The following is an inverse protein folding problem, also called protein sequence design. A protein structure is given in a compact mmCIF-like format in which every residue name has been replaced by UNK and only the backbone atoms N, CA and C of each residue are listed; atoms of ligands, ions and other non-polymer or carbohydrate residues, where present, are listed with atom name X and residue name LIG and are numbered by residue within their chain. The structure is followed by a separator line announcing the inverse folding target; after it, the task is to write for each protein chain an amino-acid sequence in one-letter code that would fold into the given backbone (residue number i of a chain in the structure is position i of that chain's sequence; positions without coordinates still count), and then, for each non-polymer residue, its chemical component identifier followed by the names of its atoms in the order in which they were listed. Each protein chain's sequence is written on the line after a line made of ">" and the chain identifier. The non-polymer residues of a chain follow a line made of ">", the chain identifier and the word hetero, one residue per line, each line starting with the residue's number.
data_IF_969685683458
#
_entry.id   IF_969685683458
#
_cell.length_a   1.000
_cell.length_b   1.000
_cell.length_c   1.000
_cell.angle_alpha   90.00
_cell.angle_beta   90.00
_cell.angle_gamma   90.00
#
_symmetry.space_group_name_H-M   'P 1'
#
loop_
_entity.id
_entity.type
_entity.pdbx_description
1 polymer ?
#
# COMPACT_ATOMS: atom_id res chain seq x y z
N UNK A 1 6.11 -40.81 -40.83
CA UNK A 1 5.22 -41.11 -40.12
C UNK A 1 5.96 -40.91 -38.66
N UNK A 2 6.39 -39.44 -38.16
CA UNK A 2 6.89 -39.08 -36.54
C UNK A 2 6.52 -37.59 -36.58
N UNK A 3 5.57 -37.52 -36.05
CA UNK A 3 5.16 -36.62 -35.50
C UNK A 3 5.86 -35.91 -34.32
N UNK A 4 6.78 -34.85 -34.21
CA UNK A 4 7.20 -34.02 -33.36
C UNK A 4 6.39 -33.46 -32.64
N UNK A 5 6.63 -33.80 -31.26
CA UNK A 5 5.51 -33.11 -29.97
C UNK A 5 6.47 -32.02 -29.45
N UNK A 6 6.60 -30.80 -29.40
CA UNK A 6 7.16 -30.09 -29.01
C UNK A 6 6.28 -29.82 -27.30
N UNK A 7 6.75 -30.44 -26.48
CA UNK A 7 6.34 -29.97 -25.12
C UNK A 7 6.76 -28.75 -24.56
N UNK A 8 5.75 -27.56 -24.52
CA UNK A 8 6.25 -26.40 -23.89
C UNK A 8 6.34 -26.49 -22.46
N UNK A 9 6.69 -26.53 -21.78
CA UNK A 9 7.15 -26.40 -20.46
C UNK A 9 6.40 -24.97 -19.35
N UNK A 10 5.26 -25.22 -19.11
CA UNK A 10 4.67 -24.10 -18.43
C UNK A 10 5.44 -24.11 -17.17
N UNK A 11 6.41 -23.35 -16.79
CA UNK A 11 6.69 -23.58 -15.62
C UNK A 11 5.93 -22.47 -14.81
N UNK A 12 4.65 -23.52 -14.00
CA UNK A 12 3.87 -22.59 -13.01
C UNK A 12 4.62 -23.63 -11.57
N UNK A 13 5.26 -22.26 -11.27
CA UNK A 13 6.10 -22.30 -10.14
C UNK A 13 4.67 -21.90 -8.79
N UNK A 14 4.62 -23.42 -8.64
CA UNK A 14 4.17 -23.48 -7.13
C UNK A 14 4.77 -23.35 -6.19
N UNK A 15 4.61 -22.01 -5.38
CA UNK A 15 5.75 -21.45 -4.44
C UNK A 15 5.27 -22.19 -3.43
N UNK A 16 5.76 -23.53 -2.91
CA UNK A 16 5.62 -23.88 -1.37
C UNK A 16 6.26 -23.77 -0.71
N UNK A 17 5.92 -23.59 0.33
CA UNK A 17 6.03 -22.35 1.79
C UNK A 17 7.40 -23.08 2.26
N UNK A 18 8.55 -22.65 2.00
CA UNK A 18 9.94 -22.21 2.91
C UNK A 18 10.39 -21.19 2.50
N UNK A 19 10.19 -19.85 2.78
CA UNK A 19 10.65 -19.09 2.79
C UNK A 19 11.79 -18.67 3.68
N UNK A 20 12.96 -19.41 3.57
CA UNK A 20 14.45 -18.99 4.52
C UNK A 20 14.05 -17.57 4.26
N UNK A 21 14.78 -16.61 5.53
CA UNK A 21 14.90 -15.33 5.08
C UNK A 21 15.71 -14.94 3.88
N UNK A 22 14.96 -13.73 3.36
CA UNK A 22 15.54 -13.90 2.01
C UNK A 22 17.33 -12.93 2.61
N UNK A 23 18.05 -12.92 1.89
CA UNK A 23 19.38 -13.14 2.36
C UNK A 23 19.16 -11.40 2.32
N UNK A 24 20.46 -10.86 3.51
CA UNK A 24 20.18 -9.37 3.39
C UNK A 24 20.71 -8.90 2.27
N UNK A 25 21.51 -9.36 1.73
CA UNK A 25 22.25 -8.80 -0.16
C UNK A 25 20.92 -8.70 -1.66
N UNK A 26 19.97 -9.29 -0.91
CA UNK A 26 18.79 -8.93 -1.82
C UNK A 26 17.68 -7.64 -1.34
N UNK A 27 18.12 -6.56 -0.69
CA UNK A 27 17.56 -5.40 -0.37
C UNK A 27 18.87 -4.34 -0.74
N UNK A 28 18.30 -3.71 -1.51
CA UNK A 28 19.46 -2.85 -2.40
C UNK A 28 19.04 -1.06 -1.84
N UNK A 29 18.82 -1.28 -0.50
CA UNK A 29 18.36 -0.31 0.16
C UNK A 29 17.76 -0.51 1.78
N UNK A 30 17.16 0.30 2.58
CA UNK A 30 17.03 0.42 4.17
C UNK A 30 15.27 0.26 4.24
N UNK A 31 15.22 -0.27 5.39
CA UNK A 31 13.68 -0.55 5.97
C UNK A 31 13.01 0.39 5.34
N UNK A 32 11.92 0.39 4.90
CA UNK A 32 10.63 1.69 4.56
C UNK A 32 10.06 1.89 5.49
N UNK A 33 10.25 1.39 6.75
CA UNK A 33 9.45 1.48 8.16
C UNK A 33 10.28 1.92 9.11
N UNK A 34 9.87 3.11 9.56
CA UNK A 34 10.67 4.30 10.61
C UNK A 34 10.82 3.94 12.14
N UNK A 35 9.46 2.89 12.33
CA UNK A 35 9.56 1.89 13.79
C UNK A 35 9.16 1.08 13.85
N UNK A 36 9.73 -0.22 13.54
CA UNK A 36 9.41 -1.52 12.96
C UNK A 36 9.25 -2.38 14.06
N UNK A 37 9.71 -1.94 15.05
CA UNK A 37 9.18 -2.69 16.45
C UNK A 37 8.66 -1.96 17.60
N UNK A 38 8.10 -1.27 17.21
CA UNK A 38 7.29 0.08 18.20
C UNK A 38 7.82 0.66 19.48
N UNK A 39 9.44 0.47 19.56
CA UNK A 39 10.00 1.13 20.46
C UNK A 39 10.24 2.71 20.58
N UNK A 40 9.76 3.57 19.73
CA UNK A 40 10.13 4.78 19.16
C UNK A 40 8.30 5.83 20.15
N UNK A 41 8.46 6.39 20.87
CA UNK A 41 7.69 6.84 21.13
C UNK A 41 7.86 8.95 20.93
N UNK A 42 6.89 9.04 20.49
CA UNK A 42 6.43 10.37 20.74
C UNK A 42 6.14 11.30 22.69
N UNK A 43 5.85 10.14 23.31
CA UNK A 43 5.35 10.92 24.87
C UNK A 43 5.73 9.99 25.51
N UNK A 44 5.76 9.65 26.55
CA UNK A 44 6.15 9.01 27.96
C UNK A 44 4.78 8.28 27.74
N UNK A 45 4.55 6.94 28.39
CA UNK A 45 3.32 6.07 28.77
C UNK A 45 2.91 6.33 29.89
N UNK A 46 1.42 6.98 29.11
CA UNK A 46 0.44 7.29 30.17
C UNK A 46 0.36 6.84 31.77
N UNK A 47 0.32 6.99 32.68
CA UNK A 47 0.29 6.64 34.02
C UNK A 47 -1.32 5.90 33.90
N UNK A 48 -1.29 4.53 34.45
CA UNK A 48 -2.81 3.77 34.57
C UNK A 48 -3.53 3.43 33.77
N UNK A 49 -2.15 3.13 31.97
CA UNK A 49 -3.05 2.81 30.94
C UNK A 49 -2.88 1.04 31.17
N UNK A 50 -3.62 0.76 31.58
CA UNK A 50 -3.69 -1.19 31.95
C UNK A 50 -3.40 -1.82 30.51
N UNK A 51 -4.39 -1.44 29.43
CA UNK A 51 -4.27 -2.43 28.48
C UNK A 51 -3.30 -1.87 27.22
N UNK A 52 -3.07 -0.35 27.49
CA UNK A 52 -1.97 0.47 26.24
C UNK A 52 -2.73 0.69 25.45
N UNK A 53 -4.37 0.80 25.32
CA UNK A 53 -4.44 1.70 24.20
C UNK A 53 -4.40 3.13 24.11
N UNK A 54 -4.12 4.12 25.31
CA UNK A 54 -3.98 4.89 25.32
C UNK A 54 -2.37 5.38 24.75
N UNK A 55 -1.36 4.50 24.93
CA UNK A 55 0.15 4.38 24.91
C UNK A 55 -0.04 4.40 23.60
N UNK A 56 -0.79 3.81 22.65
CA UNK A 56 -0.80 3.25 21.14
C UNK A 56 -1.47 4.76 20.65
N UNK A 57 -2.40 5.28 20.86
CA UNK A 57 -2.95 6.28 20.05
C UNK A 57 -1.93 7.62 20.63
N UNK A 58 -1.38 7.98 21.89
CA UNK A 58 -0.92 8.76 21.80
C UNK A 58 0.58 8.98 22.06
N UNK A 59 1.16 7.78 22.34
CA UNK A 59 2.67 7.41 23.07
C UNK A 59 3.36 7.04 21.56
N UNK A 60 3.19 6.10 20.77
CA UNK A 60 3.89 5.68 19.81
C UNK A 60 4.02 6.30 18.86
N UNK A 61 5.19 6.37 18.22
CA UNK A 61 5.42 7.22 16.50
C UNK A 61 5.24 6.34 15.47
N UNK A 62 4.58 7.03 14.54
CA UNK A 62 4.64 6.59 13.34
C UNK A 62 3.69 5.92 12.75
N UNK A 63 3.36 5.19 14.21
CA UNK A 63 2.25 4.11 14.04
C UNK A 63 0.69 5.24 14.40
N UNK A 64 -0.31 4.63 13.56
CA UNK A 64 -1.97 4.83 14.22
C UNK A 64 -3.19 4.05 13.76
N UNK A 65 -3.90 3.97 13.80
CA UNK A 65 -5.08 3.29 14.11
C UNK A 65 -5.88 3.61 12.93
N UNK A 66 -6.20 3.21 11.62
CA UNK A 66 -6.96 3.85 10.54
C UNK A 66 -8.22 3.73 10.65
N UNK A 67 -8.60 3.60 11.80
CA UNK A 67 -10.13 3.29 12.21
C UNK A 67 -10.37 4.14 13.54
N UNK A 68 -11.37 4.23 14.20
CA UNK A 68 -11.79 4.19 15.87
C UNK A 68 -11.76 3.26 16.82
N UNK A 69 -10.88 2.44 16.38
CA UNK A 69 -10.86 1.06 17.41
C UNK A 69 -9.58 1.18 17.50
N UNK A 70 -9.20 0.66 18.56
CA UNK A 70 -7.75 0.77 19.89
C UNK A 70 -7.01 -0.24 20.00
N UNK A 71 -6.22 -0.42 18.79
CA UNK A 71 -5.07 -0.87 19.18
C UNK A 71 -4.21 -1.12 20.32
N UNK A 72 -3.31 -2.48 20.83
CA UNK A 72 -2.60 -1.77 22.51
C UNK A 72 -1.32 -1.93 21.95
N UNK A 73 -0.74 -0.78 22.64
CA UNK A 73 0.80 -0.82 22.95
C UNK A 73 1.45 -1.31 24.25
N UNK A 74 2.10 -3.03 24.03
CA UNK A 74 1.98 -3.56 24.94
C UNK A 74 3.55 -3.52 25.52
N UNK A 75 4.30 -3.36 26.44
CA UNK A 75 5.49 -3.40 26.93
C UNK A 75 6.05 -4.31 27.70
N UNK A 76 6.91 -5.37 27.53
CA UNK A 76 7.31 -6.47 28.32
C UNK A 76 7.97 -5.95 29.99
N UNK A 77 6.80 -6.18 30.77
CA UNK A 77 7.34 -6.35 32.81
C UNK A 77 7.52 -7.29 32.46
N UNK A 78 9.31 -7.82 32.79
CA UNK A 78 9.59 -8.82 32.83
C UNK A 78 8.86 -9.89 34.07
N UNK A 79 7.30 -10.72 33.59
CA UNK A 79 6.90 -11.51 34.50
C UNK A 79 6.19 -12.62 33.52
N UNK A 80 6.09 -13.72 34.55
CA UNK A 80 6.06 -14.82 33.99
C UNK A 80 4.16 -15.30 33.00
N UNK A 81 3.48 -13.98 33.64
CA UNK A 81 2.06 -13.91 33.25
C UNK A 81 1.83 -13.03 31.76
N UNK A 82 3.15 -12.66 31.34
CA UNK A 82 2.81 -11.17 30.04
C UNK A 82 3.38 -12.21 28.68
N UNK A 83 2.91 -11.89 27.53
CA UNK A 83 3.23 -12.11 26.54
C UNK A 83 5.02 -11.34 26.35
N UNK A 84 5.74 -11.77 25.61
CA UNK A 84 6.75 -10.73 25.74
C UNK A 84 6.91 -10.72 23.95
N UNK A 85 7.43 -9.87 23.26
CA UNK A 85 7.53 -9.17 22.47
C UNK A 85 9.33 -10.01 21.59
N UNK A 86 8.47 -10.15 20.58
CA UNK A 86 9.92 -10.62 19.42
C UNK A 86 11.28 -10.40 19.53
N UNK A 87 11.55 -9.15 19.61
CA UNK A 87 12.57 -8.42 19.92
C UNK A 87 12.38 -6.79 20.07
N UNK A 88 13.38 -6.40 21.30
CA UNK A 88 13.17 -5.12 21.75
C UNK A 88 12.07 -5.15 22.76
N UNK A 89 11.47 -4.35 23.62
CA UNK A 89 10.43 -3.98 24.69
C UNK A 89 9.26 -3.79 24.29
N UNK A 90 9.06 -3.38 23.66
CA UNK A 90 7.75 -3.21 23.15
C UNK A 90 6.95 -4.06 21.98
N UNK A 91 5.60 -4.55 21.38
CA UNK A 91 5.17 -4.69 20.62
C UNK A 91 3.64 -4.40 20.96
N UNK A 92 2.83 -4.63 19.45
CA UNK A 92 1.30 -3.84 19.56
C UNK A 92 0.61 -5.14 19.30
N UNK A 93 -0.45 -5.36 20.14
CA UNK A 93 -1.78 -6.45 20.21
C UNK A 93 -3.07 -5.62 19.04
N UNK A 94 -3.66 -6.09 18.76
CA UNK A 94 -4.73 -6.12 18.02
C UNK A 94 -5.85 -7.20 17.71
N UNK A 95 -7.15 -6.88 17.93
CA UNK A 95 -8.20 -7.97 17.59
C UNK A 95 -8.45 -8.25 16.50
N UNK A 96 -8.31 -9.05 15.54
CA UNK A 96 -8.33 -9.23 14.24
C UNK A 96 -9.45 -9.99 14.39
N UNK A 97 -10.71 -10.97 14.78
CA UNK A 97 -11.69 -11.53 14.60
C UNK A 97 -12.54 -11.48 15.87
N UNK A 98 -13.64 -10.93 16.01
CA UNK A 98 -14.47 -11.76 17.31
C UNK A 98 -15.89 -12.41 16.64
N UNK A 99 -16.36 -13.65 16.10
CA UNK A 99 -17.54 -13.67 15.68
C UNK A 99 -19.34 -13.94 16.13
N UNK A 100 -18.02 -14.26 17.96
CA UNK A 100 -19.25 -14.16 18.90
C UNK A 100 -19.65 -12.70 19.63
N UNK A 101 -18.71 -11.60 19.32
CA UNK A 101 -19.65 -10.14 19.62
C UNK A 101 -20.89 -10.27 19.35
N UNK A 102 -21.79 -9.36 20.35
CA UNK A 102 -22.91 -8.24 19.98
C UNK A 102 -22.35 -7.29 19.13
N UNK A 103 -21.10 -6.94 19.17
CA UNK A 103 -20.75 -5.97 18.08
C UNK A 103 -21.10 -6.61 16.94
N UNK A 104 -21.33 -5.55 15.96
CA UNK A 104 -21.80 -6.28 15.15
C UNK A 104 -20.25 -6.61 13.98
N UNK A 105 -20.43 -7.18 13.05
CA UNK A 105 -19.11 -8.36 12.31
C UNK A 105 -18.04 -6.85 11.82
N UNK A 106 -17.23 -6.51 12.75
CA UNK A 106 -17.33 -4.81 11.94
C UNK A 106 -16.04 -4.20 13.68
N UNK A 107 -15.89 -5.02 14.61
CA UNK A 107 -14.69 -4.29 15.14
C UNK A 107 -13.79 -5.40 14.79
N UNK A 108 -12.91 -4.67 14.43
CA UNK A 108 -11.32 -5.31 13.63
C UNK A 108 -10.40 -4.49 13.67
N UNK A 109 -9.16 -4.45 14.44
CA UNK A 109 -7.86 -3.27 14.84
C UNK A 109 -7.25 -3.73 13.78
N UNK A 110 -6.57 -2.20 13.01
CA UNK A 110 -5.53 -2.14 12.19
C UNK A 110 -4.32 -1.44 13.03
N UNK A 111 -3.47 -1.62 11.95
CA UNK A 111 -2.48 -0.66 12.39
C UNK A 111 -1.75 0.10 10.74
N UNK A 112 -1.60 1.44 11.01
CA UNK A 112 -0.97 1.51 9.74
C UNK A 112 -0.01 3.11 10.00
N UNK A 113 0.99 2.67 8.89
CA UNK A 113 2.10 3.82 9.29
C UNK A 113 2.50 4.23 7.99
N UNK A 114 3.10 5.15 7.61
CA UNK A 114 3.25 6.01 6.78
C UNK A 114 4.90 5.74 6.35
N UNK A 115 4.72 4.98 5.05
CA UNK A 115 6.36 4.89 4.38
C UNK A 115 7.14 5.95 4.56
N UNK A 116 9.20 5.56 4.91
CA UNK A 116 9.75 6.78 4.59
C UNK A 116 9.91 7.52 3.11
N UNK A 117 9.49 6.73 2.21
CA UNK A 117 9.32 7.07 0.73
C UNK A 117 7.94 5.86 0.25
N UNK A 118 7.72 6.68 -0.45
CA UNK A 118 6.57 6.38 -1.53
C UNK A 118 7.24 4.60 -2.20
N UNK A 119 6.10 3.68 -2.51
CA UNK A 119 6.36 2.36 -3.83
C UNK A 119 6.90 3.00 -4.86
N UNK A 120 7.62 2.74 -5.37
CA UNK A 120 7.79 2.31 -7.15
C UNK A 120 6.46 1.34 -7.94
N UNK A 121 5.94 2.26 -8.70
CA UNK A 121 5.44 1.08 -9.29
C UNK A 121 5.88 0.07 -10.40
N UNK A 122 5.63 -1.01 -10.36
CA UNK A 122 6.34 -1.96 -10.95
C UNK A 122 7.07 -2.58 -10.51
N UNK A 123 8.08 -1.82 -9.50
CA UNK A 123 8.78 -2.55 -8.51
C UNK A 123 8.32 -3.59 -7.77
N UNK A 124 9.18 -4.90 -7.49
CA UNK A 124 8.82 -5.47 -6.54
C UNK A 124 9.48 -5.17 -5.21
N UNK A 125 8.68 -5.45 -3.46
CA UNK A 125 9.00 -5.29 -2.45
C UNK A 125 8.99 -6.24 -1.75
N UNK A 126 9.64 -7.13 -0.90
CA UNK A 126 9.24 -7.79 0.34
C UNK A 126 8.87 -6.86 1.40
N UNK A 127 7.82 -7.96 1.92
CA UNK A 127 7.01 -7.31 3.54
C UNK A 127 7.04 -8.58 4.18
N UNK A 128 7.62 -8.09 5.54
CA UNK A 128 7.68 -9.20 6.68
C UNK A 128 6.80 -8.22 7.65
N UNK A 129 6.39 -9.06 9.30
CA UNK A 129 5.94 -8.75 10.50
C UNK A 129 6.08 -10.27 10.91
N UNK A 130 6.07 -10.31 11.99
CA UNK A 130 6.00 -11.39 13.29
C UNK A 130 4.68 -11.20 13.88
N UNK A 131 3.65 -12.32 14.03
CA UNK A 131 2.74 -12.04 14.76
C UNK A 131 2.75 -13.48 15.74
N UNK A 132 2.25 -13.15 16.60
CA UNK A 132 2.01 -14.41 17.99
C UNK A 132 0.55 -14.53 18.51
N UNK A 133 -0.24 -15.79 18.54
CA UNK A 133 -1.46 -15.21 19.24
C UNK A 133 -1.47 -14.90 20.79
N UNK A 134 -2.13 -13.90 21.32
CA UNK A 134 -1.57 -13.75 22.14
C UNK A 134 -2.38 -14.33 23.68
N UNK A 135 -1.60 -14.68 24.91
CA UNK A 135 -1.75 -15.88 25.34
C UNK A 135 -3.13 -15.73 25.87
N UNK A 136 -4.20 -14.64 26.37
CA UNK A 136 -5.50 -14.46 26.70
C UNK A 136 -6.36 -14.62 25.53
N UNK A 137 -6.08 -14.76 24.31
CA UNK A 137 -7.11 -15.27 23.03
C UNK A 137 -7.57 -16.68 22.87
N UNK A 138 -8.62 -16.93 23.17
CA UNK A 138 -9.18 -18.20 23.78
C UNK A 138 -9.42 -18.69 21.76
N UNK A 139 -9.03 -17.72 20.79
CA UNK A 139 -9.62 -18.28 19.26
C UNK A 139 -8.08 -17.88 18.11
N UNK A 140 -7.88 -19.28 17.69
CA UNK A 140 -6.80 -18.52 16.66
C UNK A 140 -7.56 -18.37 15.14
N UNK A 141 -7.33 -17.53 14.20
CA UNK A 141 -7.94 -17.14 13.28
C UNK A 141 -6.67 -17.12 11.87
N UNK A 142 -7.37 -17.13 10.73
CA UNK A 142 -6.08 -16.86 9.81
C UNK A 142 -6.78 -15.52 9.11
N UNK A 143 -6.12 -15.13 7.91
CA UNK A 143 -6.49 -13.66 7.61
C UNK A 143 -6.12 -12.61 8.04
N UNK A 144 -4.68 -12.84 8.81
CA UNK A 144 -3.52 -11.45 9.09
C UNK A 144 -2.17 -10.89 7.90
N UNK A 145 -2.76 -10.14 7.62
CA UNK A 145 -2.19 -9.87 6.48
C UNK A 145 -1.60 -7.97 6.38
N UNK A 146 -0.96 -7.64 5.02
CA UNK A 146 -0.74 -6.53 5.12
C UNK A 146 -1.44 -6.01 4.12
N UNK A 147 -2.03 -4.82 3.94
CA UNK A 147 -2.16 -3.96 2.66
C UNK A 147 -1.07 -2.37 2.14
N UNK A 148 -1.20 -2.06 1.02
CA UNK A 148 -0.75 -0.81 0.84
C UNK A 148 -1.66 0.17 0.43
N UNK A 149 -1.42 1.48 0.21
CA UNK A 149 -2.32 2.62 -0.16
C UNK A 149 -1.66 3.80 -0.64
N UNK A 150 -1.92 4.39 -1.46
CA UNK A 150 -1.45 5.94 -1.16
C UNK A 150 -1.54 7.17 -0.55
N UNK A 151 -2.94 6.82 0.04
CA UNK A 151 -3.26 7.52 1.15
C UNK A 151 -3.41 7.31 2.28
N UNK A 152 -3.58 7.94 3.69
CA UNK A 152 -3.68 7.31 4.54
C UNK A 152 -5.15 6.67 4.84
N UNK A 153 -5.80 5.58 5.39
CA UNK A 153 -6.84 5.73 5.97
C UNK A 153 -6.97 5.90 7.73
N UNK A 154 -8.30 6.91 7.73
CA UNK A 154 -9.10 7.69 8.48
C UNK A 154 -10.21 7.20 8.63
N UNK A 155 -10.83 6.38 8.99
CA UNK A 155 -12.32 6.78 8.68
C UNK A 155 -13.01 7.08 10.89
N UNK A 156 -13.97 7.70 10.85
CA UNK A 156 -14.63 8.37 11.67
C UNK A 156 -15.47 7.31 12.40
N UNK A 157 -15.50 6.11 12.43
CA UNK A 157 -16.09 4.67 12.86
C UNK A 157 -15.42 4.05 12.70
N UNK A 158 -16.28 2.76 13.60
CA UNK A 158 -15.59 1.59 13.59
C UNK A 158 -15.98 0.03 12.53
N UNK A 159 -16.39 1.11 11.31
CA UNK A 159 -16.24 -0.25 9.97
C UNK A 159 -14.60 -0.39 9.66
N UNK A 160 -14.97 -2.52 9.69
CA UNK A 160 -13.70 -3.10 9.24
C UNK A 160 -13.31 -2.67 7.40
N UNK A 161 -11.77 -2.57 7.14
CA UNK A 161 -11.38 -2.16 6.10
C UNK A 161 -11.88 -3.57 4.82
N UNK A 162 -12.97 -4.26 4.74
CA UNK A 162 -12.69 -4.87 4.03
C UNK A 162 -13.12 -5.01 2.46
N UNK A 163 -12.90 -3.41 1.93
CA UNK A 163 -12.89 -3.49 0.72
C UNK A 163 -11.62 -2.79 -0.23
N UNK A 164 -10.66 -3.15 1.18
CA UNK A 164 -9.25 -3.15 1.01
C UNK A 164 -8.63 -4.71 0.45
N UNK A 165 -8.23 -5.25 -0.54
CA UNK A 165 -7.15 -6.50 -0.96
C UNK A 165 -5.47 -6.52 -0.22
N UNK A 166 -5.57 -7.43 0.37
CA UNK A 166 -4.17 -7.17 1.27
C UNK A 166 -3.10 -7.85 -0.33
N UNK A 167 -1.84 -7.06 0.10
CA UNK A 167 -0.55 -7.59 -1.15
C UNK A 167 -0.45 -8.87 -0.55
N UNK A 168 -0.28 -9.26 0.84
CA UNK A 168 0.03 -10.25 2.00
C UNK A 168 -1.15 -10.83 2.73
N UNK A 169 -1.21 -11.83 2.56
CA UNK A 169 -2.22 -12.49 3.78
C UNK A 169 -1.94 -13.77 3.91
N UNK A 170 -2.31 -13.99 5.71
CA UNK A 170 -1.94 -15.21 5.92
C UNK A 170 -3.51 -15.86 5.95
N UNK A 171 -3.58 -16.99 4.62
CA UNK A 171 -4.90 -17.45 4.94
C UNK A 171 -4.84 -18.97 5.75
N UNK A 172 -3.22 -19.47 6.12
CA UNK A 172 -4.04 -20.88 7.17
C UNK A 172 -3.92 -20.11 8.79
N UNK A 173 -4.93 -20.90 9.60
CA UNK A 173 -4.87 -20.46 11.22
C UNK A 173 -3.35 -20.48 11.23
N UNK A 174 -3.72 -19.40 12.28
CA UNK A 174 -2.31 -18.64 12.79
C UNK A 174 -2.17 -19.29 14.52
N UNK A 175 -0.60 -20.22 14.97
CA UNK A 175 -0.52 -20.68 15.87
C UNK A 175 -1.63 -21.41 16.53
N UNK A 176 -2.53 -22.59 16.05
CA UNK A 176 -3.46 -23.07 16.99
C UNK A 176 -3.01 -23.88 18.04
N UNK A 177 -1.97 -24.13 18.03
CA UNK A 177 -2.05 -25.18 19.18
C UNK A 177 -0.56 -24.54 20.25
N UNK A 178 0.09 -23.48 20.02
CA UNK A 178 1.25 -22.99 20.93
C UNK A 178 1.51 -21.62 20.57
N UNK A 179 1.71 -20.75 22.03
CA UNK A 179 2.48 -19.80 21.64
C UNK A 179 3.86 -19.66 21.03
N UNK A 180 3.63 -18.93 19.70
CA UNK A 180 5.16 -19.01 18.96
C UNK A 180 4.90 -17.93 18.07
N UNK A 181 5.61 -16.76 17.82
CA UNK A 181 6.35 -15.63 17.09
C UNK A 181 6.53 -16.78 15.73
N UNK A 182 5.43 -16.15 14.70
CA UNK A 182 5.47 -16.76 13.39
C UNK A 182 5.61 -15.07 12.49
N UNK A 183 6.46 -15.75 11.29
CA UNK A 183 6.84 -14.51 10.04
C UNK A 183 5.73 -14.79 9.75
N UNK A 184 5.00 -13.58 8.95
CA UNK A 184 4.08 -13.35 7.86
C UNK A 184 5.05 -12.62 6.90
N UNK A 185 5.10 -12.83 5.96
CA UNK A 185 5.81 -12.11 4.71
C UNK A 185 5.13 -12.77 3.28
N UNK A 186 5.57 -11.77 2.51
CA UNK A 186 5.41 -12.08 1.14
C UNK A 186 6.17 -10.78 -0.14
N UNK A 187 6.26 -11.40 -1.15
CA UNK A 187 6.52 -10.63 -1.94
C UNK A 187 5.55 -10.01 -3.14
N UNK A 188 5.47 -8.81 -3.35
CA UNK A 188 4.32 -8.12 -4.14
C UNK A 188 5.02 -6.58 -5.20
N UNK A 189 4.29 -6.52 -6.37
CA UNK A 189 4.81 -5.61 -7.06
C UNK A 189 3.68 -4.69 -6.86
N UNK A 190 4.12 -3.11 -6.82
CA UNK A 190 3.79 -1.99 -5.81
C UNK A 190 3.35 -1.85 -8.08
N UNK A 191 1.68 -1.18 -7.22
CA UNK A 191 0.83 -1.14 -8.58
C UNK A 191 0.53 0.55 -8.60
N UNK A 192 0.99 1.17 -7.61
CA UNK A 192 0.68 2.71 -7.58
C UNK A 192 2.25 3.08 -6.34
N UNK A 193 1.74 4.79 -6.28
CA UNK A 193 2.87 5.22 -5.14
C UNK A 193 1.89 4.59 -3.60
N UNK A 194 1.82 3.65 -3.47
CA UNK A 194 1.41 3.08 -1.77
C UNK A 194 2.57 3.70 -0.86
N UNK A 195 2.42 4.88 0.05
CA UNK A 195 2.45 5.94 0.97
C UNK A 195 2.17 5.31 2.27
N UNK A 196 1.25 4.24 2.74
CA UNK A 196 1.26 3.46 3.93
C UNK A 196 0.83 2.30 3.81
N UNK A 197 1.51 1.90 4.80
CA UNK A 197 1.00 0.08 5.33
C UNK A 197 0.17 0.08 5.81
N UNK A 198 -0.79 -0.52 6.17
CA UNK A 198 -1.82 -0.70 6.80
C UNK A 198 -1.71 -2.81 7.65
N UNK A 199 -1.86 -3.07 8.40
CA UNK A 199 -1.76 -4.80 9.12
C UNK A 199 -2.90 -4.76 10.04
N UNK A 200 -3.63 -5.70 9.68
CA UNK A 200 -5.04 -6.66 10.19
C UNK A 200 -5.45 -7.52 9.24
N UNK A 201 -6.72 -7.72 9.94
CA UNK A 201 -7.69 -8.60 8.99
C UNK A 201 -8.35 -7.64 7.96
N UNK A 202 -8.61 -8.01 6.69
CA UNK A 202 -9.30 -7.39 5.62
C UNK A 202 -10.47 -8.59 5.24
N UNK A 203 -11.02 -9.21 5.51
CA UNK A 203 -12.33 -10.35 5.49
C UNK A 203 -13.03 -10.32 6.40
N UNK A 204 -14.48 -10.39 6.43
CA UNK A 204 -15.55 -10.40 6.84
C UNK A 204 -15.22 -11.76 8.09
N UNK A 205 -16.96 -11.73 8.64
CA UNK A 205 -16.48 -13.10 9.44
C UNK A 205 -16.69 -14.43 8.70
N UNK A 206 -17.66 -14.23 7.67
CA UNK A 206 -18.26 -15.62 6.51
C UNK A 206 -16.69 -15.70 6.12
N UNK A 207 -16.17 -15.02 5.93
CA UNK A 207 -14.38 -15.44 4.80
C UNK A 207 -13.40 -15.84 6.06
N UNK A 208 -13.77 -15.79 7.39
CA UNK A 208 -12.33 -15.45 8.03
C UNK A 208 -12.41 -17.77 9.26
N UNK A 209 -11.38 -17.91 9.24
CA UNK A 209 -11.70 -18.89 9.53
C UNK A 209 -11.27 -19.13 10.47
N UNK A 210 -11.61 -19.80 11.99
CA UNK A 210 -11.02 -19.95 13.15
C UNK A 210 -10.88 -20.96 13.85
N UNK A 211 -10.47 -21.14 14.67
CA UNK A 211 -10.43 -22.36 15.87
C UNK A 211 -10.37 -21.90 17.26
N UNK A 212 -11.22 -22.56 18.27
CA UNK A 212 -11.24 -22.59 19.43
C UNK A 212 -9.78 -23.09 19.75
N UNK A 213 -8.84 -22.54 20.68
CA UNK A 213 -7.54 -22.72 21.17
C UNK A 213 -7.60 -23.15 23.03
N UNK A 214 -6.70 -23.58 23.57
CA UNK A 214 -6.41 -23.75 24.58
C UNK A 214 -6.83 -23.23 25.82
N UNK A 215 -7.54 -23.58 26.78
CA UNK A 215 -8.08 -22.82 27.74
C UNK A 215 -7.10 -22.53 28.90
N UNK A 216 -7.11 -21.13 29.24
CA UNK A 216 -6.94 -20.46 30.69
C UNK A 216 -7.81 -20.06 31.15
N UNK A 217 -8.22 -19.97 32.46
CA UNK A 217 -9.64 -19.52 33.21
C UNK A 217 -9.65 -18.42 32.96
N UNK A 218 -9.05 -16.98 32.76
CA UNK A 218 -9.38 -15.84 32.72
C UNK A 218 -9.05 -14.98 31.21
N UNK A 219 -9.86 -15.88 29.93
CA UNK A 219 -9.32 -15.46 28.79
C UNK A 219 -10.28 -14.82 27.61
N UNK A 220 -10.57 -13.82 26.83
CA UNK A 220 -10.75 -13.52 25.54
C UNK A 220 -11.76 -13.99 24.39
N UNK A 221 -12.91 -14.21 24.33
CA UNK A 221 -13.07 -14.91 23.37
C UNK A 221 -13.18 -14.92 21.58
N UNK A 222 -12.18 -14.09 21.53
CA UNK A 222 -11.69 -13.51 20.39
C UNK A 222 -10.30 -13.81 19.74
N UNK A 223 -9.92 -13.58 18.77
CA UNK A 223 -8.87 -13.65 17.97
C UNK A 223 -7.91 -12.33 18.16
N UNK A 224 -7.10 -12.35 19.07
CA UNK A 224 -6.35 -11.39 19.49
C UNK A 224 -4.22 -11.74 18.90
N UNK A 225 -3.78 -10.95 18.16
CA UNK A 225 -2.48 -11.47 18.00
C UNK A 225 -1.92 -10.29 18.27
N UNK A 226 -0.65 -10.42 18.91
CA UNK A 226 0.76 -9.46 19.09
C UNK A 226 1.53 -9.04 17.58
N UNK A 227 1.43 -7.97 17.72
CA UNK A 227 2.58 -7.82 16.20
C UNK A 227 4.06 -7.15 16.92
N UNK A 228 5.22 -7.78 15.76
CA UNK A 228 6.26 -6.96 15.92
C UNK A 228 7.27 -7.42 14.79
N UNK A 229 8.42 -6.54 14.57
CA UNK A 229 9.21 -6.54 14.00
C UNK A 229 8.85 -6.63 12.35
N UNK A 230 8.10 -5.07 11.87
CA UNK A 230 7.37 -4.92 10.78
C UNK A 230 8.75 -4.42 9.76
N UNK A 231 8.87 -5.43 8.55
CA UNK A 231 9.79 -4.81 8.03
C UNK A 231 9.08 -4.73 6.24
N UNK A 232 9.74 -3.71 5.36
CA UNK A 232 9.35 -3.53 3.84
C UNK A 232 10.22 -3.29 3.34
N UNK A 233 10.99 -3.95 2.33
CA UNK A 233 12.20 -3.57 1.66
C UNK A 233 11.58 -3.76 -0.23
N UNK A 234 12.43 -3.14 -0.93
CA UNK A 234 12.28 -2.86 -2.29
C UNK A 234 13.36 -3.90 -2.43
N UNK A 235 12.97 -4.73 -3.57
CA UNK A 235 13.82 -5.80 -3.60
C UNK A 235 14.76 -5.63 -5.40
N UNK A 236 16.19 -5.63 -5.34
CA UNK A 236 17.29 -5.79 -6.45
C UNK A 236 16.19 -6.65 -7.46
N UNK A 237 15.61 -6.20 -8.30
CA UNK A 237 15.37 -6.53 -9.52
C UNK A 237 15.57 -5.69 -10.26
N UNK A 238 16.20 -5.75 -11.64
CA UNK A 238 16.34 -4.59 -12.82
C UNK A 238 15.77 -3.72 -12.74
N UNK A 239 16.22 -2.53 -12.39
CA UNK A 239 15.73 -0.94 -12.29
C UNK A 239 14.63 -0.88 -12.99
N UNK A 240 12.96 -0.87 -12.86
CA UNK A 240 12.05 -1.12 -14.22
C UNK A 240 12.47 0.39 -14.60
N UNK A 241 12.14 -0.24 -15.98
CA UNK A 241 12.14 0.68 -17.24
C UNK A 241 11.16 1.90 -16.54
N UNK A 242 11.64 3.08 -17.05
CA UNK A 242 10.50 4.13 -16.72
C UNK A 242 9.10 4.03 -17.04
N UNK A 243 8.57 4.17 -16.60
CA UNK A 243 7.04 3.09 -16.03
C UNK A 243 6.47 3.64 -17.83
N UNK A 244 6.75 4.40 -17.89
CA UNK A 244 6.20 5.14 -19.33
C UNK A 244 6.75 4.31 -20.54
N UNK A 245 7.51 3.80 -20.38
CA UNK A 245 8.00 2.45 -20.89
C UNK A 245 7.33 0.91 -21.20
N UNK A 246 7.65 1.21 -19.90
CA UNK A 246 7.30 -0.78 -19.60
C UNK A 246 6.27 -1.02 -19.42
N UNK A 247 5.08 -0.24 -19.73
CA UNK A 247 3.22 -0.80 -20.14
C UNK A 247 3.09 0.15 -20.99
N UNK A 248 2.75 -0.76 -22.38
CA UNK A 248 2.24 -0.43 -23.99
C UNK A 248 3.34 0.35 -24.75
N UNK A 249 2.85 -0.40 -25.97
CA UNK A 249 3.52 0.29 -26.92
C UNK A 249 3.05 1.61 -27.52
N UNK A 250 3.65 2.35 -27.49
CA UNK A 250 3.86 4.08 -27.42
C UNK A 250 3.12 4.48 -28.89
N UNK A 251 2.20 4.48 -28.97
CA UNK A 251 1.33 4.48 -29.90
C UNK A 251 0.41 5.60 -29.69
N UNK A 252 -0.12 6.25 -31.17
CA UNK A 252 -1.14 7.39 -30.92
C UNK A 252 -2.44 7.02 -30.01
N UNK A 253 -2.90 7.65 -29.60
CA UNK A 253 -3.91 7.21 -28.70
C UNK A 253 -3.70 6.44 -27.34
N UNK A 254 -2.50 6.03 -27.21
CA UNK A 254 -2.72 5.60 -26.11
C UNK A 254 -2.37 6.73 -24.81
N UNK A 255 -2.80 6.19 -23.74
CA UNK A 255 -3.87 6.89 -22.38
C UNK A 255 -2.47 6.43 -21.27
N UNK A 256 -1.58 7.23 -21.06
CA UNK A 256 -0.15 7.30 -20.04
C UNK A 256 -0.60 7.48 -18.56
N UNK A 257 -0.42 7.41 -17.57
CA UNK A 257 -1.54 7.82 -16.36
C UNK A 257 0.26 8.35 -15.63
N UNK A 258 0.62 9.46 -15.40
CA UNK A 258 1.28 9.98 -14.70
C UNK A 258 0.96 10.18 -12.97
N UNK A 259 1.56 8.66 -12.72
CA UNK A 259 0.95 8.07 -11.29
C UNK A 259 1.86 8.70 -9.96
N UNK A 260 2.85 9.46 -10.09
CA UNK A 260 4.10 10.44 -9.74
C UNK A 260 3.49 12.17 -9.57
N UNK A 261 2.80 12.24 -10.46
CA UNK A 261 2.03 14.09 -10.16
C UNK A 261 1.46 14.35 -8.36
N UNK A 262 1.78 15.26 -8.00
CA UNK A 262 1.18 15.69 -6.28
C UNK A 262 0.39 17.26 -7.02
N UNK A 263 -0.22 17.35 -6.16
CA UNK A 263 -0.66 18.60 -5.51
C UNK A 263 -1.23 18.77 -4.19
N UNK A 264 -0.95 19.65 -3.54
CA UNK A 264 -1.72 19.67 -2.04
C UNK A 264 -3.46 19.79 -2.28
N UNK A 265 -4.30 19.47 -1.42
CA UNK A 265 -5.65 19.69 -1.26
C UNK A 265 -6.10 20.83 -1.49
N UNK A 266 -7.04 21.06 -2.80
CA UNK A 266 -7.42 21.98 -3.45
C UNK A 266 -6.71 22.92 -4.48
N UNK A 267 -5.27 22.39 -4.38
CA UNK A 267 -4.19 23.65 -5.09
C UNK A 267 -3.88 22.12 -6.33
N UNK A 268 -3.10 23.11 -7.29
CA UNK A 268 -2.12 22.88 -8.75
C UNK A 268 -1.07 23.13 -8.69
N UNK A 269 0.09 23.62 -7.23
CA UNK A 269 1.32 23.86 -7.19
C UNK A 269 2.02 22.37 -7.36
N UNK A 270 2.88 21.55 -8.60
CA UNK A 270 3.22 20.97 -8.36
C UNK A 270 4.42 21.35 -6.90
N UNK A 271 4.29 19.22 -6.00
CA UNK A 271 4.95 19.23 -5.38
C UNK A 271 6.57 18.64 -6.19
N UNK A 272 7.65 19.21 -5.15
CA UNK A 272 8.78 18.64 -5.74
C UNK A 272 9.02 17.35 -5.62
N UNK A 273 8.26 16.57 -5.61
CA UNK A 273 8.37 15.03 -5.46
C UNK A 273 7.70 14.75 -6.56
N UNK A 274 6.98 14.97 -7.39
CA UNK A 274 6.61 15.30 -8.87
C UNK A 274 7.93 15.12 -10.12
N UNK A 275 8.96 16.14 -9.19
CA UNK A 275 9.45 16.46 -10.25
C UNK A 275 10.35 14.81 -11.03
N UNK A 276 10.55 13.83 -10.17
CA UNK A 276 11.16 12.34 -10.90
C UNK A 276 10.40 12.02 -11.96
N UNK A 277 8.71 12.18 -11.97
CA UNK A 277 8.38 11.93 -13.20
C UNK A 277 8.23 12.40 -14.33
N UNK A 278 8.09 13.91 -13.91
CA UNK A 278 8.48 14.90 -14.68
C UNK A 278 9.22 15.13 -15.80
N UNK A 279 10.68 14.84 -14.71
CA UNK A 279 11.76 14.59 -15.50
C UNK A 279 12.00 13.38 -16.67
N UNK A 280 11.24 12.23 -16.03
CA UNK A 280 10.97 11.20 -16.82
C UNK A 280 10.14 11.03 -18.10
N UNK A 281 9.04 12.06 -18.28
CA UNK A 281 8.11 12.54 -19.29
C UNK A 281 9.16 13.58 -19.92
N UNK A 282 10.07 14.21 -19.55
CA UNK A 282 11.13 15.73 -20.88
C UNK A 282 11.57 14.30 -20.93
N UNK A 283 12.44 13.50 -20.32
CA UNK A 283 13.27 12.72 -21.33
C UNK A 283 12.99 11.47 -22.36
N UNK A 284 11.40 10.93 -22.40
CA UNK A 284 10.57 10.82 -23.13
C UNK A 284 10.58 11.38 -24.18
N UNK A 285 9.89 12.99 -24.28
CA UNK A 285 10.26 13.76 -24.98
C UNK A 285 11.13 14.16 -26.35
N UNK A 286 12.48 14.17 -25.47
CA UNK A 286 13.31 14.79 -25.79
C UNK A 286 13.93 13.51 -26.84
N UNK A 287 13.51 12.16 -26.29
CA UNK A 287 13.73 10.83 -27.21
C UNK A 287 13.36 10.69 -28.44
N UNK A 288 11.86 11.07 -28.63
CA UNK A 288 10.98 11.24 -29.74
C UNK A 288 10.70 12.72 -29.46
N UNK A 289 11.54 13.59 -30.60
CA UNK A 289 10.60 14.99 -30.71
C UNK A 289 10.02 15.33 -31.71
N UNK A 290 9.27 14.45 -32.07
CA UNK A 290 8.28 14.32 -33.34
C UNK A 290 6.96 14.15 -32.84
N UNK A 291 6.98 13.38 -31.11
CA UNK A 291 5.83 12.93 -30.40
C UNK A 291 4.84 14.47 -29.97
N UNK A 292 3.57 14.38 -30.49
CA UNK A 292 3.15 15.34 -29.95
C UNK A 292 2.06 14.74 -28.32
N UNK A 293 1.67 15.38 -27.11
CA UNK A 293 0.69 14.92 -26.63
C UNK A 293 -0.14 15.76 -25.89
N UNK A 294 -1.38 15.59 -25.38
CA UNK A 294 -2.34 15.88 -24.68
C UNK A 294 -2.22 15.35 -22.80
N UNK A 295 -2.01 16.56 -22.02
CA UNK A 295 -2.18 16.56 -20.85
C UNK A 295 -3.84 16.35 -20.70
N UNK A 296 -4.54 15.44 -19.57
CA UNK A 296 -5.91 15.67 -18.80
C UNK A 296 -5.33 15.68 -17.84
N UNK A 297 -5.97 16.66 -16.89
CA UNK A 297 -6.53 16.63 -15.74
C UNK A 297 -7.53 16.16 -15.32
N UNK A 298 -7.93 15.59 -13.98
CA UNK A 298 -9.06 14.61 -13.67
C UNK A 298 -9.13 14.91 -12.01
N UNK A 299 -10.42 15.40 -11.37
CA UNK A 299 -10.31 15.36 -10.18
C UNK A 299 -11.63 13.60 -9.38
N UNK A 300 -11.76 14.04 -8.00
CA UNK A 300 -13.17 12.67 -7.88
C UNK A 300 -13.94 13.69 -7.77
N UNK A 301 -15.11 13.32 -7.40
CA UNK A 301 -16.78 13.96 -7.33
C UNK A 301 -16.69 14.83 -5.99
N UNK A 302 -16.20 15.61 -5.36
CA UNK A 302 -16.06 16.11 -4.33
C UNK A 302 -15.89 17.79 -4.82
N UNK A 303 -17.39 18.75 -4.61
CA UNK A 303 -16.61 19.78 -4.94
C UNK A 303 -17.93 20.29 -6.15
N UNK A 304 -18.33 21.65 -6.74
CA UNK A 304 -19.16 21.85 -7.73
C UNK A 304 -18.12 21.41 -9.11
N UNK A 305 -19.36 21.17 -10.19
CA UNK A 305 -18.56 20.31 -11.19
C UNK A 305 -17.63 21.31 -11.28
N UNK A 306 -17.76 22.82 -11.97
CA UNK A 306 -17.18 24.14 -12.29
C UNK A 306 -16.11 24.19 -11.58
N UNK A 307 -16.20 24.04 -10.27
CA UNK A 307 -14.81 24.12 -9.35
C UNK A 307 -13.74 23.09 -9.81
N UNK A 308 -14.21 21.65 -9.88
CA UNK A 308 -13.56 20.79 -10.58
C UNK A 308 -13.47 20.89 -11.88
N UNK A 309 -13.86 21.00 -12.82
CA UNK A 309 -13.51 21.73 -13.80
C UNK A 309 -12.13 22.58 -13.94
N UNK A 310 -11.97 23.99 -13.30
CA UNK A 310 -10.72 24.54 -13.29
C UNK A 310 -10.46 23.94 -12.75
N UNK A 311 -10.13 23.47 -11.25
CA UNK A 311 -8.94 22.66 -10.38
C UNK A 311 -7.95 21.43 -11.86
N UNK A 312 -8.95 20.69 -12.30
CA UNK A 312 -8.50 20.03 -13.36
C UNK A 312 -7.72 20.43 -14.07
N UNK A 313 -8.16 21.46 -14.72
CA UNK A 313 -7.46 22.53 -15.85
C UNK A 313 -6.39 22.97 -15.65
N UNK A 314 -6.16 23.81 -14.33
CA UNK A 314 -4.44 24.08 -13.58
C UNK A 314 -4.17 23.20 -13.65
N UNK A 315 -4.32 21.83 -13.03
CA UNK A 315 -3.16 21.06 -13.03
C UNK A 315 -2.67 20.54 -14.00
N UNK A 316 -3.97 20.62 -15.12
CA UNK A 316 -2.99 20.07 -16.69
C UNK A 316 -2.11 20.85 -16.75
N UNK A 317 -2.40 22.19 -16.77
CA UNK A 317 -1.65 23.35 -17.50
C UNK A 317 -0.23 23.76 -16.22
N UNK A 318 -0.44 23.22 -14.70
CA UNK A 318 0.69 23.07 -13.78
C UNK A 318 2.06 22.16 -14.73
N UNK A 319 1.71 20.97 -15.19
CA UNK A 319 2.41 19.94 -15.70
C UNK A 319 2.81 20.56 -17.40
N UNK A 320 2.10 21.44 -17.89
CA UNK A 320 2.47 22.17 -19.10
C UNK A 320 3.11 22.99 -19.16
N UNK A 321 2.99 23.89 -18.05
CA UNK A 321 4.10 24.97 -17.83
C UNK A 321 5.33 24.57 -17.49
N UNK A 322 5.33 22.91 -16.39
CA UNK A 322 6.84 22.53 -15.76
C UNK A 322 7.83 21.75 -17.43
N UNK A 323 6.68 21.21 -18.01
CA UNK A 323 7.30 20.48 -19.72
C UNK A 323 8.18 21.44 -20.37
N UNK A 324 7.12 22.92 -20.75
CA UNK A 324 7.58 24.69 -21.06
C UNK A 324 9.20 24.50 -20.34
N UNK A 325 9.17 25.18 -19.44
CA UNK A 325 10.46 25.47 -18.21
C UNK A 325 11.62 24.44 -18.52
N UNK A 326 11.27 22.96 -19.20
CA UNK A 326 12.22 21.98 -19.46
C UNK A 326 13.26 21.83 -20.67
N UNK A 327 12.08 22.97 -21.78
CA UNK A 327 12.62 23.19 -22.97
C UNK A 327 12.34 22.27 -23.94
N UNK A 328 10.91 22.04 -23.37
CA UNK A 328 10.25 21.06 -24.66
C UNK A 328 8.83 22.04 -25.11
N UNK A 329 8.99 22.34 -26.52
CA UNK A 329 8.20 22.92 -27.31
C UNK A 329 7.28 22.70 -27.41
N UNK A 330 6.10 24.05 -26.82
CA UNK A 330 4.80 23.82 -26.51
C UNK A 330 3.52 23.37 -27.51
N UNK A 331 4.44 23.24 -28.95
CA UNK A 331 3.69 23.48 -30.04
C UNK A 331 3.01 21.68 -30.06
N UNK A 332 4.00 20.86 -29.09
CA UNK A 332 4.07 19.72 -29.12
C UNK A 332 2.91 18.93 -27.99
N UNK A 333 2.43 20.12 -27.13
CA UNK A 333 1.91 19.90 -26.00
C UNK A 333 0.12 20.49 -25.69
N UNK A 334 -0.56 19.92 -25.99
CA UNK A 334 -2.06 20.02 -25.79
C UNK A 334 -2.49 20.55 -24.10
N UNK A 335 -3.14 20.75 -23.30
CA UNK A 335 -3.44 20.27 -21.94
C UNK A 335 -5.20 20.26 -21.72
N UNK A 336 -5.99 20.06 -20.88
CA UNK A 336 -7.19 20.01 -20.63
C UNK A 336 -7.82 18.96 -19.61
N UNK A 337 -8.37 19.69 -18.68
CA UNK A 337 -8.99 19.42 -17.31
C UNK A 337 -11.24 18.56 -17.83
N UNK A 338 -11.05 17.36 -17.50
CA UNK A 338 -11.95 17.00 -17.23
C UNK A 338 -12.89 17.21 -16.23
N UNK A 339 -12.83 17.13 -15.05
CA UNK A 339 -13.09 17.49 -13.72
C UNK A 339 -13.38 16.29 -13.38
N UNK A 340 -14.74 15.67 -12.73
CA UNK A 340 -14.98 15.29 -12.26
C UNK A 340 -15.72 13.35 -12.82
N UNK A 341 -15.73 14.05 -14.62
CA UNK A 341 -16.53 13.47 -15.65
C UNK A 341 -15.95 11.86 -16.00
N UNK A 342 -15.06 11.84 -15.88
CA UNK A 342 -14.32 10.29 -16.27
C UNK A 342 -13.18 9.42 -15.25
N UNK A 343 -14.16 9.03 -14.10
CA UNK A 343 -13.90 8.81 -13.12
C UNK A 343 -13.23 7.01 -13.21
N UNK A 344 -12.36 6.29 -12.98
CA UNK A 344 -11.59 5.51 -12.86
C UNK A 344 -11.77 4.72 -11.74
N UNK A 345 -12.18 4.99 -11.20
CA UNK A 345 -12.57 4.09 -9.69
C UNK A 345 -13.67 4.78 -8.97
N UNK A 346 -14.58 4.39 -8.02
CA UNK A 346 -15.87 3.96 -7.35
C UNK A 346 -15.53 6.13 -6.53
N UNK A 347 -16.19 6.93 -6.41
CA UNK A 347 -16.08 7.67 -5.54
C UNK A 347 -16.50 7.75 -4.57
N UNK A 348 -16.88 6.62 -4.15
CA UNK A 348 -17.91 6.47 -2.96
C UNK A 348 -16.72 6.35 -1.71
N UNK A 349 -15.20 5.88 -2.28
CA UNK A 349 -14.29 5.57 -1.14
C UNK A 349 -13.44 6.63 -1.38
N UNK A 350 -12.58 7.06 -0.06
CA UNK A 350 -11.39 7.68 -0.13
C UNK A 350 -9.86 7.13 -1.03
N UNK A 351 -10.39 5.63 -1.31
CA UNK A 351 -8.61 5.13 -2.29
C UNK A 351 -9.49 5.52 -3.51
N UNK A 352 -10.96 5.07 -3.85
CA UNK A 352 -11.07 5.23 -5.43
C UNK A 352 -11.03 6.93 -5.75
N UNK A 353 -11.79 7.94 -5.24
CA UNK A 353 -11.85 9.26 -4.93
C UNK A 353 -9.97 9.82 -5.44
N UNK A 354 -9.05 8.88 -4.27
CA UNK A 354 -7.76 9.02 -4.89
C UNK A 354 -6.79 9.05 -6.20
N UNK A 355 -7.93 7.46 -6.64
CA UNK A 355 -7.19 7.19 -7.96
C UNK A 355 -8.25 8.29 -8.74
N UNK A 356 -9.40 8.84 -8.76
CA UNK A 356 -9.85 9.85 -9.99
C UNK A 356 -9.54 11.10 -9.72
N UNK A 357 -8.31 11.56 -8.51
CA UNK A 357 -7.19 12.71 -8.32
C UNK A 357 -5.78 12.81 -9.13
N UNK A 358 -5.99 12.40 -10.49
CA UNK A 358 -4.67 11.81 -11.50
C UNK A 358 -4.62 13.23 -12.52
N UNK A 359 -3.24 12.95 -13.09
CA UNK A 359 -3.12 13.30 -14.61
C UNK A 359 -2.57 12.69 -15.44
N UNK A 360 -2.73 12.70 -16.93
CA UNK A 360 -2.58 11.29 -17.82
C UNK A 360 -2.25 12.08 -18.96
N UNK A 361 -1.77 11.55 -19.97
CA UNK A 361 -1.48 12.15 -21.27
C UNK A 361 -1.65 10.89 -22.22
N UNK A 362 -2.10 11.81 -23.56
CA UNK A 362 -2.71 11.34 -24.62
C UNK A 362 -1.25 11.12 -25.87
N UNK A 363 -0.90 10.38 -26.19
CA UNK A 363 -0.36 10.56 -27.18
C UNK A 363 -1.19 10.58 -28.83
N UNK A 364 -0.76 12.18 -29.48
CA UNK A 364 -1.80 12.67 -30.52
C UNK A 364 -1.12 12.05 -31.84
N UNK A 365 0.50 11.86 -31.39
CA UNK A 365 1.61 11.86 -32.84
C UNK A 365 2.47 11.50 -32.60
N UNK A 366 3.39 10.25 -33.00
CA UNK A 366 4.92 9.82 -32.56
C UNK A 366 5.75 9.94 -33.62
N UNK A 367 5.23 10.24 -34.58
CA UNK A 367 5.92 10.81 -35.62
C UNK A 367 6.91 10.02 -36.55
N UNK A 368 6.53 8.79 -36.48
CA UNK A 368 7.49 7.75 -37.07
C UNK A 368 7.21 7.35 -38.89
N UNK A 369 8.47 8.05 -39.39
CA UNK A 369 8.66 7.40 -40.63
C UNK A 369 9.26 5.74 -40.08
N UNK A 370 8.74 4.79 -40.44
CA UNK A 370 8.74 3.47 -40.48
C UNK A 370 10.08 2.87 -39.88
N UNK A 371 10.29 2.91 -38.36
CA UNK A 371 11.40 1.99 -38.03
C UNK A 371 11.12 0.03 -38.27
N UNK A 372 11.79 -0.11 -39.27
CA UNK A 372 11.58 -1.52 -39.22
C UNK A 372 12.54 -2.11 -38.32
N UNK A 373 12.29 -2.65 -37.21
CA UNK A 373 13.83 -3.67 -36.58
C UNK A 373 13.52 -5.01 -37.36
N UNK A 374 14.58 -5.31 -38.36
CA UNK A 374 15.02 -6.39 -38.93
C UNK A 374 15.57 -7.21 -37.36
N UNK A 375 14.95 -8.23 -38.02
CA UNK A 375 14.49 -9.92 -37.12
C UNK A 375 15.83 -10.41 -36.53
#
# INVERSE_FOLDING_TARGET
>A
MIQKTTIVLYLSLLCSHLFAQLPKDRFPGPNLIENPGFEMLRRGIPQNDLDGSVAFRNSVKSWMSPTKTTPDLLFFINSEMTDGPKTGKSMVGILTHNPRSKRSDTYREYIQIRLKKPLIEGAEYYVEFWACRAYRSKMASNNLGVAVSPVPFMTKNFKPLLEIKPVVNEDKIINPKKKEWVRISGIFTASNRERFLIIGNFYNNENTKFIDAPLMEDNFNESYYLLDDVALHQLDTKKPEPAIIATEEIKVGATIRLDRIYFETAKWDLLPESNTELNELVDLLNQYPKMRIAIHGHTDSRGSNRYNQNLSENRAKAVFEYLRNNGIDLSRIEYKGFGETQPVDSNDTDYGRQNNRRVEFVVLDIGEENVTVED
#
